data_IF_460565915500
#
_entry.id   IF_460565915500
#
_cell.length_a   1.000
_cell.length_b   1.000
_cell.length_c   1.000
_cell.angle_alpha   90.00
_cell.angle_beta   90.00
_cell.angle_gamma   90.00
#
_symmetry.space_group_name_H-M   'P 1'
#
loop_
_entity.id
_entity.type
_entity.pdbx_description
1 polymer ?
#
# COMPACT_ATOMS: atom_id res chain seq x y z
N UNK A 1 23.81 -22.05 -0.49
CA UNK A 1 23.65 -20.43 -0.50
C UNK A 1 22.80 -19.55 -1.67
N UNK A 2 21.70 -20.53 -2.48
CA UNK A 2 20.92 -19.85 -3.16
C UNK A 2 19.69 -19.98 -3.42
N UNK A 3 19.38 -20.24 -1.72
CA UNK A 3 17.89 -20.64 -2.03
C UNK A 3 16.69 -19.32 -1.87
N UNK A 4 17.48 -18.25 -1.66
CA UNK A 4 16.59 -16.90 -1.37
C UNK A 4 16.23 -16.74 -3.31
N UNK A 5 16.92 -16.97 -3.95
CA UNK A 5 17.22 -16.19 -5.94
C UNK A 5 15.78 -17.40 -6.56
N UNK A 6 15.19 -18.13 -6.25
CA UNK A 6 13.65 -18.94 -6.77
C UNK A 6 13.06 -18.85 -5.80
N UNK A 7 12.74 -18.55 -4.55
CA UNK A 7 11.82 -18.72 -3.92
C UNK A 7 11.49 -17.61 -2.31
N UNK A 8 11.38 -16.42 -2.48
CA UNK A 8 11.89 -15.76 -1.69
C UNK A 8 11.04 -16.10 0.10
N UNK A 9 10.00 -16.25 -0.13
CA UNK A 9 9.71 -16.65 0.87
C UNK A 9 9.57 -18.36 1.66
N UNK A 10 10.11 -19.49 0.82
CA UNK A 10 10.79 -20.34 1.33
C UNK A 10 11.12 -20.26 2.38
N UNK A 11 11.83 -19.68 3.25
CA UNK A 11 12.26 -19.84 4.48
C UNK A 11 11.16 -19.60 5.54
N UNK A 12 10.69 -18.70 5.18
CA UNK A 12 9.63 -18.13 5.94
C UNK A 12 8.86 -19.19 6.11
N UNK A 13 7.89 -19.91 5.36
CA UNK A 13 6.45 -20.60 4.92
C UNK A 13 7.37 -22.09 5.68
N UNK A 14 8.35 -22.80 5.53
CA UNK A 14 9.19 -23.43 6.09
C UNK A 14 9.10 -23.19 7.82
N UNK A 15 9.46 -22.00 8.01
CA UNK A 15 9.55 -21.83 9.59
C UNK A 15 7.90 -21.83 9.86
N UNK A 16 7.02 -21.04 9.31
CA UNK A 16 5.36 -20.93 9.71
C UNK A 16 5.01 -22.65 9.96
N UNK A 17 5.48 -23.36 9.72
CA UNK A 17 5.21 -24.97 8.86
C UNK A 17 5.46 -25.82 10.27
N UNK A 18 6.27 -25.48 10.45
CA UNK A 18 7.31 -25.86 11.72
C UNK A 18 6.85 -25.84 13.35
N UNK A 19 6.12 -24.33 13.15
CA UNK A 19 5.70 -23.79 14.21
C UNK A 19 4.28 -24.12 14.50
N UNK A 20 3.62 -24.64 13.09
CA UNK A 20 1.98 -25.05 13.25
C UNK A 20 1.49 -23.58 12.89
N UNK A 21 1.90 -22.33 12.27
CA UNK A 21 1.51 -21.65 12.18
C UNK A 21 0.72 -21.34 10.86
N UNK A 22 1.64 -21.81 9.90
CA UNK A 22 0.66 -21.75 7.92
C UNK A 22 0.02 -22.30 7.79
N UNK A 23 -0.97 -21.43 7.03
CA UNK A 23 -2.14 -21.69 6.85
C UNK A 23 -2.37 -21.39 4.95
N UNK A 24 -3.45 -21.97 4.86
CA UNK A 24 -3.79 -21.56 3.22
C UNK A 24 -3.95 -20.00 3.01
N UNK A 25 -4.59 -19.12 3.50
CA UNK A 25 -4.67 -17.97 3.86
C UNK A 25 -3.37 -16.94 3.96
N UNK A 26 -2.45 -17.60 4.73
CA UNK A 26 -1.20 -16.74 4.74
C UNK A 26 -0.64 -17.38 3.17
N UNK A 27 -0.47 -18.46 3.11
CA UNK A 27 0.04 -18.76 2.17
C UNK A 27 -0.36 -18.35 0.63
N UNK A 28 -1.22 -17.93 0.62
CA UNK A 28 -2.07 -16.96 -0.50
C UNK A 28 -1.81 -15.14 -0.62
N UNK A 29 -1.48 -14.98 0.82
CA UNK A 29 -1.17 -13.78 1.05
C UNK A 29 0.41 -13.78 0.31
N UNK A 30 1.46 -14.70 0.94
CA UNK A 30 2.55 -14.45 0.26
C UNK A 30 3.05 -14.42 -1.37
N UNK A 31 1.54 -15.39 -1.79
CA UNK A 31 1.63 -15.23 -3.77
C UNK A 31 1.25 -13.93 -3.63
N UNK A 32 0.33 -13.21 -2.74
CA UNK A 32 0.08 -11.77 -3.40
C UNK A 32 1.02 -10.92 -3.35
N UNK A 33 2.10 -11.08 -2.43
CA UNK A 33 3.54 -10.29 -2.98
C UNK A 33 4.35 -10.60 -3.75
N UNK A 34 4.46 -12.14 -4.10
CA UNK A 34 4.84 -12.14 -5.45
C UNK A 34 4.71 -11.31 -6.71
N UNK A 35 2.92 -11.80 -6.80
CA UNK A 35 2.37 -10.81 -7.60
C UNK A 35 2.53 -9.15 -7.76
N UNK A 36 2.43 -8.83 -6.20
CA UNK A 36 2.91 -7.20 -6.46
C UNK A 36 4.30 -6.98 -6.72
N UNK A 37 5.38 -7.66 -6.05
CA UNK A 37 6.59 -7.63 -6.97
C UNK A 37 7.14 -7.61 -8.84
N UNK A 38 6.27 -8.64 -8.88
CA UNK A 38 5.69 -8.90 -10.92
C UNK A 38 5.28 -7.29 -10.98
N UNK A 39 4.23 -7.04 -10.58
CA UNK A 39 3.45 -6.00 -10.98
C UNK A 39 4.69 -4.62 -10.83
N UNK A 40 5.11 -4.38 -9.86
CA UNK A 40 5.95 -3.52 -10.06
C UNK A 40 6.82 -2.92 -10.78
N UNK A 41 7.47 -4.11 -10.79
CA UNK A 41 8.67 -4.47 -12.14
C UNK A 41 7.90 -4.04 -13.46
N UNK A 42 7.10 -4.67 -13.54
CA UNK A 42 6.26 -4.35 -14.76
C UNK A 42 5.49 -2.96 -15.18
N UNK A 43 5.13 -1.88 -13.98
CA UNK A 43 4.20 -0.69 -14.30
C UNK A 43 5.36 -0.10 -14.06
N UNK A 44 7.09 0.28 -13.53
CA UNK A 44 7.83 0.85 -13.35
C UNK A 44 8.84 0.68 -14.76
N UNK A 45 8.96 -0.23 -15.53
CA UNK A 45 9.73 -0.46 -16.59
C UNK A 45 8.69 0.13 -17.73
N UNK A 46 7.28 -0.39 -17.78
CA UNK A 46 6.19 0.66 -18.67
C UNK A 46 6.46 2.19 -18.70
N UNK A 47 6.59 2.45 -17.72
CA UNK A 47 6.36 4.17 -17.56
C UNK A 47 8.05 4.65 -18.24
N UNK A 48 8.96 4.17 -17.49
CA UNK A 48 10.45 4.48 -17.74
C UNK A 48 10.88 4.27 -19.65
N UNK A 49 9.79 3.20 -20.27
CA UNK A 49 9.90 3.17 -21.56
C UNK A 49 8.53 3.90 -22.13
N UNK A 50 8.13 4.84 -21.94
CA UNK A 50 6.92 5.47 -22.31
C UNK A 50 5.92 4.31 -23.12
N UNK A 51 5.68 3.22 -22.61
CA UNK A 51 4.72 2.47 -22.83
C UNK A 51 3.73 2.74 -21.99
N UNK A 52 2.19 2.12 -22.45
CA UNK A 52 1.02 1.82 -21.65
C UNK A 52 0.95 1.50 -20.49
N UNK A 53 0.41 1.99 -19.76
CA UNK A 53 0.33 1.53 -18.32
C UNK A 53 -1.51 1.28 -17.89
N UNK A 54 -1.95 -0.04 -17.82
CA UNK A 54 -3.02 -0.40 -17.11
C UNK A 54 -3.59 0.11 -16.02
N UNK A 55 -4.64 1.05 -15.91
CA UNK A 55 -5.02 1.27 -14.25
C UNK A 55 -5.37 -0.47 -13.83
N UNK A 56 -5.52 -1.09 -14.50
CA UNK A 56 -6.12 -2.21 -13.46
C UNK A 56 -5.31 -2.74 -13.03
N UNK A 57 -4.12 -2.92 -13.64
CA UNK A 57 -2.28 -3.87 -12.83
C UNK A 57 -2.20 -2.65 -11.64
N UNK A 58 -2.10 -1.14 -11.95
CA UNK A 58 -1.84 0.45 -11.03
C UNK A 58 -3.19 -0.21 -9.84
N UNK A 59 -4.05 -0.13 -10.01
CA UNK A 59 -4.98 -0.46 -8.88
C UNK A 59 -4.68 -1.74 -8.11
N UNK A 60 -4.28 -3.04 -8.92
CA UNK A 60 -4.36 -4.25 -8.01
C UNK A 60 -3.02 -3.91 -7.51
N UNK A 61 -1.48 -3.26 -7.70
CA UNK A 61 -0.65 -3.17 -7.49
C UNK A 61 -0.74 -2.40 -5.80
N UNK A 62 -1.48 -1.41 -5.82
CA UNK A 62 -1.37 -0.28 -4.81
C UNK A 62 -2.38 -1.64 -3.51
N UNK A 63 -3.25 -2.63 -4.12
CA UNK A 63 -3.96 -3.20 -2.69
C UNK A 63 -3.28 -4.64 -2.39
N UNK A 64 -1.90 -4.75 -3.54
CA UNK A 64 -1.18 -5.88 -3.01
C UNK A 64 0.08 -5.33 -2.13
N UNK A 65 0.36 -3.88 -2.37
CA UNK A 65 1.66 -3.42 -1.22
C UNK A 65 2.12 -4.01 -0.01
N UNK A 66 0.43 -4.05 0.45
CA UNK A 66 0.59 -4.25 2.45
C UNK A 66 0.24 -5.59 2.46
N UNK A 67 0.45 -6.78 1.92
CA UNK A 67 0.45 -8.27 1.75
C UNK A 67 1.00 -8.79 3.07
N UNK A 68 2.40 -8.19 3.45
CA UNK A 68 2.92 -8.21 4.74
C UNK A 68 2.16 -8.05 5.91
N UNK A 69 1.77 -6.54 5.98
CA UNK A 69 0.48 -6.73 7.14
C UNK A 69 -0.44 -7.61 6.97
N UNK A 70 -0.87 -7.81 5.87
CA UNK A 70 -2.11 -8.64 6.34
C UNK A 70 -1.45 -10.38 6.78
N UNK A 71 -0.38 -10.59 6.57
CA UNK A 71 -0.08 -12.06 6.55
C UNK A 71 0.13 -11.63 8.05
N UNK A 72 0.84 -10.32 9.03
CA UNK A 72 0.96 -10.41 10.37
C UNK A 72 -0.23 -10.23 10.85
N UNK A 73 -0.89 -9.78 10.67
CA UNK A 73 -2.73 -9.60 11.06
C UNK A 73 -3.15 -11.45 10.93
N UNK A 74 -3.01 -12.09 10.21
CA UNK A 74 -3.37 -13.65 10.19
C UNK A 74 -2.25 -14.50 10.79
N UNK A 75 -1.60 -14.36 11.38
CA UNK A 75 -0.26 -14.88 12.72
C UNK A 75 -0.84 -14.81 13.71
N UNK A 76 -1.38 -13.03 14.15
CA UNK A 76 -1.81 -12.92 15.34
C UNK A 76 -3.35 -13.54 15.48
N UNK A 77 -3.90 -14.33 14.47
CA UNK A 77 -5.25 -14.61 15.02
C UNK A 77 -4.89 -16.22 14.84
N UNK A 78 -4.27 -16.76 13.96
CA UNK A 78 -3.05 -18.31 14.81
C UNK A 78 -2.58 -17.89 16.15
N UNK A 79 -2.30 -17.30 16.58
CA UNK A 79 -1.13 -16.80 18.02
C UNK A 79 -2.39 -16.86 18.87
N UNK A 80 -3.44 -16.49 18.70
CA UNK A 80 -4.64 -16.43 19.77
C UNK A 80 -5.38 -17.45 20.10
N UNK A 81 -5.44 -18.64 18.73
CA UNK A 81 -6.16 -19.43 18.40
C UNK A 81 -8.37 -18.90 17.87
N UNK A 82 -7.51 -17.99 17.45
CA UNK A 82 -9.32 -17.03 17.25
C UNK A 82 -9.62 -17.79 15.19
N UNK A 83 -10.24 -17.70 15.07
CA UNK A 83 -11.20 -17.69 13.61
C UNK A 83 -10.96 -16.24 13.33
N UNK A 84 -10.38 -16.30 11.92
CA UNK A 84 -10.06 -15.08 10.54
C UNK A 84 -11.68 -14.47 11.01
N UNK A 85 -11.08 -13.50 11.35
CA UNK A 85 -13.10 -12.95 10.90
C UNK A 85 -12.97 -11.89 9.95
N UNK A 86 -13.62 -11.57 8.78
CA UNK A 86 -13.73 -12.05 7.62
C UNK A 86 -14.01 -10.12 7.80
N UNK A 87 -14.72 -9.65 8.53
CA UNK A 87 -15.03 -8.27 8.41
C UNK A 87 -13.72 -7.09 8.99
N UNK A 88 -12.91 -7.66 9.77
CA UNK A 88 -11.93 -7.02 10.24
C UNK A 88 -10.53 -7.57 9.06
N UNK A 89 -10.60 -8.35 8.07
CA UNK A 89 -10.05 -8.28 7.10
C UNK A 89 -10.25 -7.49 5.59
N UNK A 90 -11.58 -7.16 5.60
CA UNK A 90 -12.00 -6.55 4.83
C UNK A 90 -11.97 -4.89 4.86
N UNK A 91 -12.05 -4.54 6.14
CA UNK A 91 -11.96 -3.09 7.21
C UNK A 91 -10.37 -3.15 6.57
N UNK A 92 -8.81 -3.63 7.45
CA UNK A 92 -7.71 -3.33 7.00
C UNK A 92 -7.71 -3.33 5.69
N UNK A 93 -8.02 -4.01 4.81
CA UNK A 93 -7.36 -3.98 3.48
C UNK A 93 -7.71 -2.91 2.64
N UNK A 94 -8.97 -1.87 3.19
CA UNK A 94 -9.48 -0.53 2.61
C UNK A 94 -8.23 0.56 3.58
N UNK A 95 -8.12 0.15 4.78
CA UNK A 95 -7.43 0.96 6.07
C UNK A 95 -6.01 1.15 5.23
N UNK A 96 -5.53 0.12 4.58
CA UNK A 96 -3.96 -0.21 4.29
C UNK A 96 -4.10 0.71 3.09
N UNK A 97 -4.98 0.48 1.78
CA UNK A 97 -4.94 1.40 0.87
C UNK A 97 -4.83 2.98 1.55
N UNK A 98 -5.38 3.31 2.19
CA UNK A 98 -5.57 4.16 2.85
C UNK A 98 -3.87 5.23 3.09
N UNK A 99 -3.37 4.38 4.16
CA UNK A 99 -2.40 4.49 4.38
C UNK A 99 -1.16 4.46 2.96
N UNK A 100 -1.20 3.44 2.25
CA UNK A 100 -0.38 3.53 1.08
C UNK A 100 -0.08 4.42 0.22
N UNK A 101 -1.27 5.00 0.12
CA UNK A 101 -1.85 6.43 -0.39
C UNK A 101 -1.08 7.30 -0.28
N UNK A 102 -1.22 7.45 1.29
CA UNK A 102 -0.60 8.78 2.13
C UNK A 102 0.69 8.71 2.03
N UNK A 103 1.40 7.50 2.16
CA UNK A 103 3.00 7.14 2.22
C UNK A 103 3.63 7.41 0.94
N UNK A 104 2.88 7.15 -0.23
CA UNK A 104 3.35 7.36 -1.56
C UNK A 104 2.89 8.56 -1.85
N UNK A 105 1.89 9.42 -0.94
CA UNK A 105 1.87 10.74 -1.27
C UNK A 105 3.15 11.90 -0.80
N UNK A 106 3.63 11.29 0.10
CA UNK A 106 4.70 11.75 0.91
C UNK A 106 6.10 11.68 0.65
N UNK A 107 6.70 10.10 -0.23
CA UNK A 107 7.57 9.33 -0.59
C UNK A 107 7.41 9.81 -2.10
N UNK A 108 6.59 10.58 -2.77
CA UNK A 108 6.85 10.94 -4.64
C UNK A 108 7.61 11.04 -5.04
N UNK A 109 8.48 12.78 -4.66
CA UNK A 109 9.95 12.93 -5.10
C UNK A 109 10.99 11.99 -5.20
N UNK A 110 10.84 10.82 -3.84
CA UNK A 110 12.07 10.13 -3.76
C UNK A 110 11.39 9.01 -4.53
N UNK A 111 10.66 8.36 -4.37
CA UNK A 111 10.15 7.17 -5.41
C UNK A 111 10.01 7.81 -6.86
N UNK A 112 10.14 8.26 -7.49
CA UNK A 112 10.17 9.07 -8.55
C UNK A 112 11.48 8.82 -8.82
N UNK A 113 12.67 9.47 -7.97
CA UNK A 113 14.30 9.46 -8.09
C UNK A 113 14.31 8.24 -8.57
N UNK A 114 14.40 7.17 -7.56
CA UNK A 114 14.47 5.99 -7.67
C UNK A 114 14.36 4.68 -8.58
N UNK A 115 12.85 5.44 -9.72
CA UNK A 115 11.78 4.78 -10.20
C UNK A 115 11.34 3.61 -9.53
N UNK A 116 10.41 3.72 -8.32
CA UNK A 116 9.89 3.03 -7.04
C UNK A 116 8.21 3.16 -7.73
N UNK A 117 7.44 2.28 -7.05
CA UNK A 117 5.87 2.14 -7.78
C UNK A 117 5.67 3.46 -6.95
N UNK A 118 4.70 4.03 -7.60
CA UNK A 118 3.87 4.91 -6.68
C UNK A 118 2.67 5.67 -7.47
N UNK A 119 1.65 5.13 -6.96
CA UNK A 119 -0.09 5.71 -7.50
C UNK A 119 -0.05 6.96 -8.18
N UNK A 120 0.62 7.95 -7.41
CA UNK A 120 0.64 9.28 -8.10
C UNK A 120 1.22 9.19 -9.33
N UNK A 121 2.65 8.54 -9.05
CA UNK A 121 3.46 8.37 -10.66
C UNK A 121 2.49 7.78 -11.25
N UNK A 122 1.80 6.63 -11.16
CA UNK A 122 1.38 5.51 -12.61
C UNK A 122 0.33 6.70 -12.72
N UNK A 123 -0.89 7.11 -12.14
CA UNK A 123 -1.52 8.13 -12.14
C UNK A 123 -1.53 9.09 -13.42
N UNK A 124 -0.60 9.54 -13.12
CA UNK A 124 0.36 10.78 -14.32
C UNK A 124 0.58 9.94 -15.22
N UNK A 125 1.24 9.01 -15.32
CA UNK A 125 1.90 8.02 -16.57
C UNK A 125 0.14 7.90 -17.37
N UNK A 126 -0.51 7.36 -16.61
CA UNK A 126 -1.89 7.03 -17.64
C UNK A 126 -3.33 8.35 -17.76
N UNK A 127 -3.39 9.21 -16.94
CA UNK A 127 -3.90 10.13 -17.25
C UNK A 127 -3.58 11.78 -17.14
N UNK A 128 -1.98 11.87 -17.27
CA UNK A 128 -1.58 13.08 -17.66
C UNK A 128 -1.11 13.96 -16.25
N UNK A 129 -0.74 14.79 -16.36
CA UNK A 129 -0.14 15.58 -14.82
C UNK A 129 -1.41 16.17 -14.74
N UNK A 130 -2.33 17.03 -15.27
CA UNK A 130 -3.31 17.82 -15.14
C UNK A 130 -4.84 17.43 -14.69
N UNK A 131 -4.73 15.99 -15.02
CA UNK A 131 -6.10 14.99 -14.38
C UNK A 131 -5.41 14.17 -13.21
N UNK A 132 -4.17 13.75 -12.99
CA UNK A 132 -3.57 12.75 -12.11
C UNK A 132 -4.17 12.59 -10.66
N UNK A 133 -3.98 14.16 -10.43
CA UNK A 133 -4.84 14.55 -9.06
C UNK A 133 -5.79 14.30 -8.27
N UNK A 134 -6.76 14.30 -9.80
CA UNK A 134 -8.48 14.85 -9.28
C UNK A 134 -8.62 13.19 -9.68
N UNK A 135 -8.28 12.33 -10.52
CA UNK A 135 -8.61 11.04 -10.74
C UNK A 135 -7.90 10.16 -9.21
N UNK A 136 -6.97 10.72 -9.02
CA UNK A 136 -6.57 10.19 -7.55
C UNK A 136 -7.14 10.64 -6.15
N UNK A 137 -7.46 11.62 -6.27
CA UNK A 137 -8.44 12.09 -5.45
C UNK A 137 -9.92 11.78 -5.38
N UNK A 138 -10.12 11.06 -6.25
CA UNK A 138 -11.25 10.48 -6.34
C UNK A 138 -11.80 8.87 -5.82
N UNK A 139 -10.51 8.44 -6.27
CA UNK A 139 -10.55 6.94 -5.12
C UNK A 139 -10.04 7.08 -3.76
N UNK A 140 -9.53 8.24 -3.80
CA UNK A 140 -9.39 8.11 -1.88
C UNK A 140 -10.64 8.62 -1.67
N UNK A 141 -11.69 9.06 -1.94
CA UNK A 141 -12.77 10.13 -1.69
C UNK A 141 -13.60 8.36 -1.21
N UNK A 142 -13.69 8.09 -2.48
CA UNK A 142 -14.08 6.75 -2.56
C UNK A 142 -14.03 5.41 -1.25
N UNK A 143 -12.68 5.54 -1.40
CA UNK A 143 -11.80 3.97 -0.02
C UNK A 143 -12.43 5.06 1.14
N UNK A 144 -12.80 6.34 1.74
CA UNK A 144 -12.70 6.82 2.84
C UNK A 144 -14.70 6.79 3.06
N UNK A 145 -15.51 6.67 2.20
CA UNK A 145 -16.33 6.20 2.43
C UNK A 145 -16.51 4.83 2.53
N UNK A 146 -15.89 4.16 2.18
CA UNK A 146 -15.95 2.55 2.62
C UNK A 146 -15.58 2.31 3.58
N UNK A 147 -14.27 2.78 4.31
CA UNK A 147 -13.75 2.89 5.17
C UNK A 147 -14.62 3.21 6.40
N UNK A 148 -15.20 4.23 6.30
CA UNK A 148 -16.19 5.14 7.18
C UNK A 148 -17.30 4.14 7.48
N UNK A 149 -17.98 3.42 6.37
CA UNK A 149 -18.95 2.65 6.24
C UNK A 149 -18.57 1.21 7.13
N UNK A 150 -17.46 0.66 7.08
CA UNK A 150 -16.91 -0.46 7.44
C UNK A 150 -16.83 0.01 8.76
N UNK A 151 -15.90 1.06 9.47
CA UNK A 151 -15.69 1.32 10.42
C UNK A 151 -16.95 1.43 11.68
N UNK A 152 -17.71 1.73 10.90
CA UNK A 152 -19.22 1.67 11.96
C UNK A 152 -19.76 0.33 12.13
N UNK A 153 -19.55 -0.20 11.46
CA UNK A 153 -19.71 -2.12 10.97
C UNK A 153 -19.05 -3.00 12.44
N UNK A 154 -17.86 -2.46 12.63
CA UNK A 154 -17.10 -3.56 13.42
C UNK A 154 -17.76 -3.23 14.68
N UNK A 155 -17.34 -4.20 16.05
CA UNK A 155 -17.48 -4.30 17.28
C UNK A 155 -16.80 -2.61 17.92
N UNK A 156 -17.82 -2.33 18.60
CA UNK A 156 -17.86 -0.79 18.95
C UNK A 156 -16.80 -0.69 19.68
N UNK A 157 -15.74 -1.62 20.59
CA UNK A 157 -14.95 -1.34 21.59
C UNK A 157 -13.61 -1.60 20.90
N UNK A 158 -13.42 -2.57 19.19
CA UNK A 158 -12.78 -2.56 18.56
C UNK A 158 -12.31 -0.98 17.92
N UNK A 159 -13.65 -0.91 17.14
CA UNK A 159 -13.50 0.85 16.57
C UNK A 159 -13.16 1.72 17.27
N UNK A 160 -13.27 1.80 18.65
CA UNK A 160 -12.49 3.00 19.81
C UNK A 160 -11.43 2.55 19.62
N UNK A 161 -11.01 1.27 20.10
CA UNK A 161 -9.33 1.05 19.74
C UNK A 161 -8.49 1.55 19.23
N UNK A 162 -9.37 1.17 17.73
CA UNK A 162 -8.47 1.43 16.68
C UNK A 162 -8.10 3.02 16.06
N UNK A 163 -9.47 3.46 16.65
CA UNK A 163 -9.76 5.32 15.93
C UNK A 163 -8.13 6.04 16.92
N UNK A 164 -8.27 5.58 18.19
CA UNK A 164 -7.26 5.80 19.60
C UNK A 164 -5.69 5.10 19.01
N UNK A 165 -5.73 4.67 18.73
CA UNK A 165 -4.23 3.95 17.78
C UNK A 165 -3.46 4.99 16.73
N UNK A 166 -4.68 5.47 16.01
CA UNK A 166 -4.73 6.37 15.20
C UNK A 166 -4.21 7.48 15.70
N UNK A 167 -4.87 8.11 16.60
CA UNK A 167 -4.64 9.12 17.13
C UNK A 167 -3.34 9.03 17.71
N UNK A 168 -3.00 8.16 18.01
CA UNK A 168 -1.39 7.83 19.05
C UNK A 168 -0.42 7.94 17.95
N UNK A 169 -0.61 6.99 16.82
CA UNK A 169 -0.02 7.17 15.41
C UNK A 169 0.63 8.89 15.33
N UNK A 170 -0.25 9.13 14.44
CA UNK A 170 -0.04 10.95 14.26
C UNK A 170 0.40 11.96 15.04
N UNK A 171 0.21 11.34 16.66
CA UNK A 171 1.11 12.57 17.38
C UNK A 171 2.52 11.72 17.32
N UNK A 172 2.68 10.71 17.68
CA UNK A 172 3.57 9.96 17.45
C UNK A 172 4.83 10.91 16.50
N UNK A 173 3.71 10.44 15.13
CA UNK A 173 4.63 11.12 13.79
C UNK A 173 4.95 13.03 14.08
N UNK A 174 4.46 13.54 15.09
CA UNK A 174 4.64 15.26 15.71
C UNK A 174 3.48 16.18 14.53
N UNK A 175 2.29 15.45 14.18
CA UNK A 175 1.35 16.09 13.38
C UNK A 175 -0.24 16.37 14.34
N UNK A 176 -0.18 17.46 14.67
CA UNK A 176 -1.73 17.60 15.09
C UNK A 176 -2.86 18.05 14.46
N UNK A 177 -2.93 16.81 13.23
CA UNK A 177 -3.96 16.74 12.53
C UNK A 177 -6.04 17.10 13.47
N UNK A 178 -6.58 17.61 13.37
CA UNK A 178 -8.21 17.60 13.45
C UNK A 178 -9.01 16.20 12.70
N UNK A 179 -8.81 15.89 12.10
CA UNK A 179 -9.16 15.11 10.98
C UNK A 179 -8.96 13.93 11.18
N UNK A 180 -9.25 11.95 11.22
CA UNK A 180 -9.18 11.03 11.01
C UNK A 180 -8.32 11.10 10.32
N UNK A 181 -8.19 11.25 9.09
CA UNK A 181 -7.30 10.26 8.50
C UNK A 181 -5.95 11.74 8.06
N UNK A 182 -6.00 13.15 9.03
CA UNK A 182 -5.41 14.08 8.39
C UNK A 182 -6.15 14.92 7.25
N UNK A 183 -4.86 15.86 6.75
CA UNK A 183 -5.26 16.55 5.32
C UNK A 183 -4.48 16.00 4.20
N UNK A 184 -5.25 15.67 2.88
CA UNK A 184 -4.85 14.74 1.83
C UNK A 184 -3.75 15.72 1.51
N UNK A 185 -2.65 15.46 1.67
CA UNK A 185 -1.61 16.56 0.32
C UNK A 185 -1.20 16.29 -0.80
N UNK A 186 -1.92 16.47 -1.99
CA UNK A 186 -0.81 16.04 -3.07
C UNK A 186 0.12 16.56 -3.96
N UNK A 187 1.08 16.11 -3.42
CA UNK A 187 2.94 17.01 -4.19
C UNK A 187 2.71 17.58 -5.03
N UNK A 188 3.27 18.99 -5.26
CA UNK A 188 3.32 18.97 -6.99
C UNK A 188 4.00 18.10 -7.79
N UNK A 189 2.86 17.82 -9.00
CA UNK A 189 3.65 16.62 -10.07
C UNK A 189 4.80 16.86 -10.93
N UNK A 190 5.55 16.02 -11.10
CA UNK A 190 6.63 15.80 -11.50
C UNK A 190 5.88 15.69 -13.30
N UNK A 191 6.05 16.33 -13.83
CA UNK A 191 5.65 16.41 -15.29
C UNK A 191 6.79 15.60 -16.48
N UNK A 192 8.18 15.50 -16.26
CA UNK A 192 9.02 15.07 -16.60
C UNK A 192 9.90 14.27 -15.93
N UNK A 193 10.17 13.12 -15.79
CA UNK A 193 10.79 12.50 -14.77
C UNK A 193 12.14 12.21 -15.28
N UNK A 194 12.26 12.15 -16.60
CA UNK A 194 13.76 12.38 -17.07
C UNK A 194 14.76 13.40 -16.90
N UNK A 195 13.93 14.97 -17.20
CA UNK A 195 14.45 15.78 -16.76
C UNK A 195 14.90 16.32 -15.17
N UNK A 196 13.85 15.71 -14.62
CA UNK A 196 13.62 16.43 -13.27
C UNK A 196 14.93 15.36 -12.35
N UNK A 197 15.13 13.77 -12.62
CA UNK A 197 15.98 13.00 -12.30
C UNK A 197 17.91 13.94 -12.84
N UNK A 198 17.57 14.51 -14.30
CA UNK A 198 18.74 14.80 -14.10
C UNK A 198 19.31 16.09 -14.09
N UNK A 199 18.08 16.84 -13.22
CA UNK A 199 18.25 18.19 -12.70
C UNK A 199 18.57 18.20 -11.40
N UNK A 200 18.54 17.16 -10.49
CA UNK A 200 18.70 16.36 -9.02
C UNK A 200 20.66 15.73 -9.39
N UNK A 201 20.71 15.40 -10.10
CA UNK A 201 21.93 15.00 -10.37
C UNK A 201 23.02 16.10 -10.33
N UNK A 202 22.65 17.08 -11.63
CA UNK A 202 23.63 18.06 -11.52
C UNK A 202 23.57 19.19 -10.28
N UNK A 203 22.98 19.01 -9.32
CA UNK A 203 22.41 20.12 -8.29
C UNK A 203 23.22 19.31 -7.06
N UNK A 204 23.88 18.03 -6.97
CA UNK A 204 24.80 17.64 -5.94
C UNK A 204 26.31 17.17 -6.56
#
# INVERSE_FOLDING_TARGET
>A
MNMFKTDPFRPLVAQLECLGLLTERITEQLRCGDEYWALERKLCSALMNQKEISIEDVMRAIHLKSFDFRVLNLLLYQLRGEKVNELHMEFLSISEFLVEVSDDLFDYEDDVMENNFNILRMFVGIYGASAAPVMLAKHIAEAEEKYDSLLKTLDPQLSLSYQRRCEEATREGGKISGHPFGTWSIPPVIVDEELHRSNCFTSK
#
